data_IF_958921995281
#
_entry.id   IF_958921995281
#
_cell.length_a   1.000
_cell.length_b   1.000
_cell.length_c   1.000
_cell.angle_alpha   90.00
_cell.angle_beta   90.00
_cell.angle_gamma   90.00
#
_symmetry.space_group_name_H-M   'P 1'
#
loop_
_entity.id
_entity.type
_entity.pdbx_description
1 polymer ?
#
# COMPACT_ATOMS: atom_id res chain seq x y z
N UNK A 1 6.16 -6.93 5.31
CA UNK A 1 7.00 -8.03 6.37
C UNK A 1 5.86 -9.07 6.82
N UNK A 2 4.67 -8.47 7.48
CA UNK A 2 3.47 -9.35 8.09
C UNK A 2 2.56 -9.98 6.52
N UNK A 3 3.11 -9.79 5.46
CA UNK A 3 2.46 -9.41 4.07
C UNK A 3 0.84 -8.87 4.56
N UNK A 4 0.08 -9.07 3.20
CA UNK A 4 -1.24 -7.94 3.35
C UNK A 4 -1.96 -8.55 2.01
N UNK A 5 -2.92 -8.04 2.07
CA UNK A 5 -3.89 -8.49 0.81
C UNK A 5 -3.58 -8.00 -0.56
N UNK A 6 -3.43 -8.69 -1.84
CA UNK A 6 -2.67 -8.10 -2.98
C UNK A 6 -3.55 -6.55 -3.20
N UNK A 7 -2.79 -6.09 -3.99
CA UNK A 7 -3.33 -4.31 -4.09
C UNK A 7 -4.61 -4.43 -4.90
N UNK A 8 -4.68 -5.91 -5.89
CA UNK A 8 -5.63 -6.25 -7.23
C UNK A 8 -7.29 -6.33 -6.45
N UNK A 9 -7.06 -6.92 -4.90
CA UNK A 9 -7.98 -7.06 -4.38
C UNK A 9 -9.13 -6.38 -3.59
N UNK A 10 -8.37 -4.76 -3.50
CA UNK A 10 -8.35 -3.47 -2.80
C UNK A 10 -8.77 -2.59 -3.48
N UNK A 11 -8.25 -2.53 -4.86
CA UNK A 11 -8.30 -0.69 -5.50
C UNK A 11 -9.35 -1.15 -5.81
N UNK A 12 -9.58 -0.07 -5.94
CA UNK A 12 -11.23 0.79 -6.16
C UNK A 12 -11.53 1.87 -6.31
N UNK A 13 -12.11 2.46 -7.71
CA UNK A 13 -12.38 4.01 -8.03
C UNK A 13 -12.66 4.66 -6.89
N UNK A 14 -12.39 5.78 -6.36
CA UNK A 14 -12.83 7.14 -6.11
C UNK A 14 -11.16 7.34 -5.34
N UNK A 15 -11.58 8.64 -4.65
CA UNK A 15 -10.19 8.99 -3.35
C UNK A 15 -9.75 8.30 -2.82
N UNK A 16 -8.45 7.99 -2.47
CA UNK A 16 -7.28 6.82 -2.17
C UNK A 16 -6.37 7.50 -1.72
N UNK A 17 -5.61 7.58 -0.34
CA UNK A 17 -4.40 7.64 0.36
C UNK A 17 -3.63 6.07 0.27
N UNK A 18 -2.66 6.34 -0.48
CA UNK A 18 -1.56 5.60 -0.30
C UNK A 18 -0.32 6.01 1.15
N UNK A 19 -0.42 5.13 1.87
CA UNK A 19 0.35 5.64 2.71
C UNK A 19 1.95 4.14 2.82
N UNK A 20 3.25 4.38 2.77
CA UNK A 20 4.29 4.01 2.23
C UNK A 20 5.14 4.64 3.32
N UNK A 21 6.04 3.62 4.33
CA UNK A 21 6.54 3.58 5.04
C UNK A 21 8.09 4.14 5.05
N UNK A 22 9.18 4.70 5.95
CA UNK A 22 10.30 5.06 5.33
C UNK A 22 11.52 3.64 5.44
N UNK A 23 12.19 4.01 4.64
CA UNK A 23 13.22 2.40 4.63
C UNK A 23 13.49 1.54 5.52
N UNK A 24 12.96 2.00 6.96
CA UNK A 24 13.59 1.23 8.19
C UNK A 24 11.82 0.03 8.68
N UNK A 25 10.83 0.83 8.05
CA UNK A 25 9.52 0.75 8.24
C UNK A 25 8.82 1.34 8.91
N UNK A 26 7.63 0.93 9.48
CA UNK A 26 7.39 1.39 10.97
C UNK A 26 7.27 0.80 12.09
N UNK A 27 7.04 1.62 12.99
CA UNK A 27 7.35 1.27 14.20
C UNK A 27 5.95 -0.13 14.53
N UNK A 28 6.11 -0.79 15.82
CA UNK A 28 4.87 -1.48 16.18
C UNK A 28 4.03 -0.18 16.80
N UNK A 29 4.51 1.04 16.83
CA UNK A 29 2.78 1.54 17.77
C UNK A 29 2.65 2.44 16.43
N UNK A 30 3.92 2.84 15.64
CA UNK A 30 3.02 3.33 13.73
C UNK A 30 1.88 2.83 13.35
N UNK A 31 2.33 1.13 13.39
CA UNK A 31 1.69 0.33 12.66
C UNK A 31 0.58 0.42 13.85
N UNK A 32 0.59 0.47 14.79
CA UNK A 32 -0.97 -0.17 15.48
C UNK A 32 -2.20 1.37 15.24
N UNK A 33 -1.28 2.29 15.17
CA UNK A 33 -1.93 3.25 14.72
C UNK A 33 -2.67 3.85 13.21
N UNK A 34 -1.84 3.12 12.40
CA UNK A 34 -2.34 2.80 11.10
C UNK A 34 -3.29 1.95 10.83
N UNK A 35 -3.43 0.96 11.32
CA UNK A 35 -4.32 -0.71 11.16
C UNK A 35 -5.56 -0.09 12.23
N UNK A 36 -5.43 0.99 13.31
CA UNK A 36 -6.34 1.76 13.39
C UNK A 36 -7.60 2.30 13.24
N UNK A 37 -7.23 2.89 11.75
CA UNK A 37 -8.15 3.80 10.97
C UNK A 37 -8.73 2.59 10.10
N UNK A 38 -10.22 2.58 10.39
CA UNK A 38 -10.65 1.76 9.78
C UNK A 38 -10.73 1.53 8.46
N UNK A 39 -10.58 2.50 7.76
CA UNK A 39 -10.31 2.52 6.25
C UNK A 39 -9.15 2.05 6.04
N UNK A 40 -7.90 2.19 6.79
CA UNK A 40 -6.38 1.57 6.77
C UNK A 40 -6.35 -0.64 6.31
N UNK A 41 -5.68 -0.39 5.25
CA UNK A 41 -5.85 -2.11 4.42
C UNK A 41 -4.34 -2.56 4.33
N UNK A 42 -3.83 -3.24 5.00
CA UNK A 42 -2.56 -3.63 4.64
C UNK A 42 -2.59 -4.71 3.65
N UNK A 43 -1.40 -3.75 2.54
CA UNK A 43 -1.51 -4.37 1.15
C UNK A 43 0.21 -4.59 1.13
N UNK A 44 0.12 -6.04 0.07
CA UNK A 44 1.39 -6.63 -0.84
C UNK A 44 1.64 -6.21 -1.83
N UNK A 45 2.53 -5.96 -2.45
CA UNK A 45 2.95 -5.84 -4.06
C UNK A 45 3.62 -6.62 -4.28
N UNK A 46 3.43 -7.79 -4.23
CA UNK A 46 4.34 -8.84 -4.78
C UNK A 46 4.64 -9.61 -3.02
N UNK A 47 5.98 -10.99 -3.57
CA UNK A 47 6.44 -11.40 -2.53
C UNK A 47 7.79 -11.00 -2.26
N UNK A 48 8.22 -9.87 -2.72
CA UNK A 48 9.35 -9.23 -2.55
C UNK A 48 9.47 -8.49 -1.77
N UNK A 49 10.43 -7.74 -0.92
CA UNK A 49 10.28 -6.83 0.15
C UNK A 49 11.07 -5.54 -1.14
N UNK A 50 10.14 -4.52 -1.34
CA UNK A 50 10.92 -3.22 -1.95
C UNK A 50 11.01 -2.25 -1.33
N UNK A 51 12.13 -1.53 -1.59
CA UNK A 51 12.89 0.04 -1.10
C UNK A 51 11.79 0.66 -1.21
N UNK A 52 11.56 1.91 -0.44
CA UNK A 52 10.88 2.63 -0.26
C UNK A 52 10.49 3.72 -1.26
N UNK A 53 11.31 3.79 -2.58
CA UNK A 53 10.55 4.30 -3.96
C UNK A 53 10.18 3.76 -4.63
N UNK A 54 10.90 2.42 -4.44
CA UNK A 54 10.52 1.33 -5.72
C UNK A 54 9.27 0.82 -5.15
N UNK A 55 9.12 0.69 -3.91
CA UNK A 55 7.32 0.61 -3.16
C UNK A 55 6.16 1.48 -4.23
N UNK A 56 6.62 3.30 -3.64
CA UNK A 56 6.21 3.92 -4.19
C UNK A 56 5.35 3.75 -5.60
N UNK A 57 6.49 3.80 -6.10
CA UNK A 57 6.39 3.58 -7.81
C UNK A 57 5.10 2.68 -7.94
N UNK A 58 5.24 1.35 -7.80
CA UNK A 58 4.79 0.19 -7.75
C UNK A 58 3.63 0.20 -7.38
N UNK A 59 3.42 0.79 -6.51
CA UNK A 59 2.12 1.16 -5.82
C UNK A 59 0.82 2.14 -6.53
N UNK A 60 1.87 3.23 -7.19
CA UNK A 60 1.26 4.38 -8.00
C UNK A 60 1.05 3.56 -9.20
N UNK A 61 1.86 2.57 -10.06
CA UNK A 61 1.46 2.51 -11.16
C UNK A 61 0.35 1.38 -11.06
N UNK A 62 0.26 0.39 -10.08
CA UNK A 62 -0.42 -0.64 -9.77
C UNK A 62 -1.99 0.46 -9.76
N UNK A 63 -2.03 1.05 -8.71
CA UNK A 63 -3.35 1.91 -8.32
C UNK A 63 -4.35 2.38 -10.08
N UNK A 64 -3.21 2.93 -10.54
CA UNK A 64 -3.45 3.49 -11.78
C UNK A 64 -4.16 2.85 -12.80
N UNK A 65 -3.65 1.66 -12.99
CA UNK A 65 -3.68 0.68 -14.21
C UNK A 65 -5.32 0.00 -13.54
N UNK A 66 -5.42 -0.16 -12.02
CA UNK A 66 -6.02 -1.25 -11.63
C UNK A 66 -7.59 0.11 -11.33
N UNK A 67 -7.21 0.84 -11.13
CA UNK A 67 -8.88 1.49 -10.39
C UNK A 67 -8.57 3.24 -10.46
N UNK A 68 -7.32 3.99 -11.47
CA UNK A 68 -7.55 5.43 -11.61
C UNK A 68 -8.01 5.44 -13.17
N UNK A 69 -6.79 6.17 -13.78
CA UNK A 69 -7.37 6.92 -14.84
C UNK A 69 -6.61 6.05 -16.27
N UNK A 70 -5.40 5.17 -16.13
CA UNK A 70 -4.73 4.44 -16.89
C UNK A 70 -5.29 3.30 -17.62
N UNK A 71 -6.65 3.23 -17.66
CA UNK A 71 -6.83 2.05 -18.65
C UNK A 71 -7.25 2.58 -19.95
#
# INVERSE_FOLDING_TARGET
EEGGVPMAQVAKPGPTAILIGPEGGFTDEERAAIKAVPQAVGVSLGPRILRADTAMAAAVSLWMGLAGDWR
#
